data_IF_744872575979
#
_entry.id   IF_744872575979
#
_cell.length_a   1.000
_cell.length_b   1.000
_cell.length_c   1.000
_cell.angle_alpha   90.00
_cell.angle_beta   90.00
_cell.angle_gamma   90.00
#
_symmetry.space_group_name_H-M   'P 1'
#
loop_
_entity.id
_entity.type
_entity.pdbx_description
1 polymer ?
#
# COMPACT_ATOMS: atom_id res chain seq x y z
N UNK A 1 51.94 25.09 34.07
CA UNK A 1 50.95 25.07 33.70
C UNK A 1 50.03 23.96 33.62
N UNK A 2 48.84 23.82 33.76
CA UNK A 2 47.56 22.52 34.06
C UNK A 2 47.18 22.70 32.49
N UNK A 3 47.04 21.14 31.54
CA UNK A 3 46.39 20.96 30.58
C UNK A 3 44.77 21.12 31.26
N UNK A 4 44.06 21.49 30.77
CA UNK A 4 42.37 21.04 30.90
C UNK A 4 41.84 20.31 29.69
N UNK A 5 41.33 19.25 29.45
CA UNK A 5 41.34 18.54 28.30
C UNK A 5 40.14 18.94 28.30
N UNK A 6 39.20 19.65 27.41
CA UNK A 6 37.53 20.09 27.06
C UNK A 6 37.47 18.48 26.27
N UNK A 7 36.75 17.57 26.87
CA UNK A 7 35.91 16.57 26.29
C UNK A 7 34.57 17.01 26.40
N UNK A 8 34.33 17.86 24.72
CA UNK A 8 33.27 17.88 24.27
C UNK A 8 32.46 16.71 23.77
N UNK A 9 31.44 16.84 24.15
CA UNK A 9 30.32 15.75 23.86
C UNK A 9 30.04 15.54 22.37
N UNK A 10 29.71 14.54 21.52
CA UNK A 10 29.58 14.60 20.41
C UNK A 10 27.92 14.49 20.11
N UNK A 11 26.84 15.35 20.63
CA UNK A 11 25.71 15.15 20.23
C UNK A 11 25.41 14.66 19.14
N UNK A 12 24.83 13.48 18.96
CA UNK A 12 24.62 13.15 17.61
C UNK A 12 22.81 13.31 17.59
N UNK A 13 23.01 14.71 17.35
CA UNK A 13 21.16 14.79 17.18
C UNK A 13 20.57 14.01 16.10
N UNK A 14 20.10 13.22 16.83
CA UNK A 14 19.17 11.97 15.77
C UNK A 14 18.14 12.83 15.33
N UNK A 15 18.13 13.45 14.40
CA UNK A 15 16.94 13.76 13.38
C UNK A 15 15.98 12.74 13.05
N UNK A 16 15.25 12.21 14.32
CA UNK A 16 13.92 11.40 13.76
C UNK A 16 13.11 12.37 12.21
N UNK A 17 13.35 11.71 11.36
CA UNK A 17 12.33 12.04 10.19
C UNK A 17 11.04 11.50 10.86
N UNK A 18 10.25 12.55 10.46
CA UNK A 18 8.84 12.20 10.79
C UNK A 18 8.63 11.08 10.21
N UNK A 19 7.86 10.20 10.49
CA UNK A 19 7.22 8.73 10.07
C UNK A 19 6.21 9.45 8.93
N UNK A 20 5.92 8.57 8.14
CA UNK A 20 4.98 8.71 7.23
C UNK A 20 3.50 9.02 7.84
N UNK A 21 3.36 9.78 7.96
CA UNK A 21 1.76 10.12 8.55
C UNK A 21 0.84 8.77 7.79
N UNK A 22 1.30 8.34 6.74
CA UNK A 22 0.01 7.90 5.59
C UNK A 22 0.14 7.92 4.84
N UNK A 23 -0.18 6.71 3.39
CA UNK A 23 0.14 6.83 2.28
C UNK A 23 -0.73 7.76 1.39
N UNK A 24 -0.20 7.95 0.01
CA UNK A 24 -0.55 9.27 -0.47
C UNK A 24 -1.91 8.75 -1.10
N UNK A 25 -3.00 9.49 -0.70
CA UNK A 25 -3.89 8.95 -1.73
C UNK A 25 -4.11 8.85 -3.35
N UNK A 26 -5.07 8.33 -3.63
CA UNK A 26 -5.24 8.12 -5.38
C UNK A 26 -5.67 6.98 -5.90
N UNK A 27 -5.70 6.73 -7.29
CA UNK A 27 -6.41 6.01 -8.00
C UNK A 27 -4.35 5.59 -8.50
N UNK A 28 -4.05 4.19 -8.67
CA UNK A 28 -3.11 3.70 -8.80
C UNK A 28 -3.50 2.40 -10.05
N UNK A 29 -2.72 2.12 -11.15
CA UNK A 29 -2.90 1.42 -12.24
C UNK A 29 -1.98 0.28 -12.03
N UNK A 30 -1.67 -1.02 -12.34
CA UNK A 30 -0.79 -2.09 -12.47
C UNK A 30 -0.60 -2.45 -13.89
N UNK A 31 -0.08 -3.80 -13.85
CA UNK A 31 0.12 -4.53 -14.96
C UNK A 31 -1.51 -5.26 -15.57
N UNK A 32 -1.43 -4.38 -16.94
CA UNK A 32 -2.45 -5.08 -17.82
C UNK A 32 -4.27 -4.73 -16.47
N UNK A 33 -4.54 -5.35 -16.36
CA UNK A 33 -5.96 -5.14 -15.52
C UNK A 33 -5.85 -4.61 -13.86
N UNK A 34 -5.03 -4.94 -13.32
CA UNK A 34 -4.40 -4.51 -11.78
C UNK A 34 -4.72 -3.21 -11.82
N UNK A 35 -5.66 -3.15 -10.44
CA UNK A 35 -6.16 -1.97 -9.92
C UNK A 35 -5.48 -1.56 -7.90
N UNK A 36 -5.65 -0.20 -7.98
CA UNK A 36 -5.03 -0.09 -6.50
C UNK A 36 -5.37 1.32 -6.42
N UNK A 37 -6.53 1.26 -5.00
CA UNK A 37 -7.15 2.95 -4.49
C UNK A 37 -6.78 2.85 -3.43
N UNK A 38 -6.35 4.26 -3.03
CA UNK A 38 -6.05 4.38 -1.46
C UNK A 38 -7.22 5.82 -1.73
N UNK A 39 -7.84 5.87 -0.06
CA UNK A 39 -8.67 6.74 -0.03
C UNK A 39 -8.69 7.12 1.79
N UNK A 40 -9.24 8.65 1.71
CA UNK A 40 -9.03 9.21 2.78
C UNK A 40 -7.95 10.18 3.66
N UNK A 41 -8.28 10.65 4.79
CA UNK A 41 -6.96 11.31 5.45
C UNK A 41 -5.85 10.37 5.93
N UNK A 42 -4.98 10.85 6.01
CA UNK A 42 -3.46 10.08 6.85
C UNK A 42 -4.41 9.71 8.33
N UNK A 43 -3.84 8.20 8.97
CA UNK A 43 -4.35 7.75 9.87
C UNK A 43 -5.87 7.03 9.90
N UNK A 44 -6.54 7.70 8.94
CA UNK A 44 -7.90 6.77 8.70
C UNK A 44 -8.35 5.89 7.49
N UNK A 45 -7.33 6.19 6.56
CA UNK A 45 -6.82 5.77 5.02
C UNK A 45 -7.80 4.35 5.17
N UNK A 46 -8.35 3.93 3.71
CA UNK A 46 -8.46 3.03 3.48
C UNK A 46 -7.74 2.61 1.70
N UNK A 47 -8.28 1.35 1.39
CA UNK A 47 -7.41 0.99 -0.01
C UNK A 47 -8.29 0.06 0.04
N UNK A 48 -8.33 -0.53 -1.44
CA UNK A 48 -8.80 -1.44 -2.05
C UNK A 48 -7.73 -2.15 -3.46
N UNK A 49 -7.66 -3.28 -3.35
CA UNK A 49 -6.71 -3.52 -4.69
C UNK A 49 -7.50 -5.14 -5.11
N UNK A 50 -6.98 -4.87 -6.76
CA UNK A 50 -7.10 -6.36 -7.61
C UNK A 50 -6.18 -6.56 -8.34
N UNK A 51 -5.44 -7.40 -8.41
CA UNK A 51 -4.23 -8.17 -9.25
C UNK A 51 -4.85 -9.71 -9.88
N UNK A 52 -4.68 -9.71 -11.25
CA UNK A 52 -5.38 -10.76 -11.86
C UNK A 52 -4.15 -11.57 -12.39
N UNK A 53 -4.74 -13.05 -12.60
CA UNK A 53 -3.96 -13.62 -12.83
C UNK A 53 -4.28 -14.38 -14.77
N UNK A 54 -4.32 -15.52 -14.72
CA UNK A 54 -4.73 -16.51 -16.23
C UNK A 54 -6.08 -16.22 -16.33
N UNK A 55 -7.05 -15.81 -16.93
CA UNK A 55 -8.59 -15.44 -17.26
C UNK A 55 -8.95 -14.88 -15.80
N UNK A 56 -9.70 -15.13 -15.34
CA UNK A 56 -10.43 -14.27 -14.30
C UNK A 56 -10.27 -14.58 -12.95
N UNK A 57 -9.27 -15.44 -12.51
CA UNK A 57 -8.59 -15.75 -11.35
C UNK A 57 -7.91 -14.50 -10.99
N UNK A 58 -7.76 -13.69 -9.57
CA UNK A 58 -7.49 -12.63 -9.00
C UNK A 58 -7.43 -12.87 -7.73
N UNK A 59 -6.51 -11.90 -6.94
CA UNK A 59 -6.39 -11.68 -5.83
C UNK A 59 -7.46 -10.35 -5.41
N UNK A 60 -8.37 -10.48 -4.71
CA UNK A 60 -8.57 -8.75 -4.00
C UNK A 60 -9.10 -8.48 -2.50
N UNK A 61 -8.80 -8.00 -2.07
CA UNK A 61 -9.04 -7.36 -1.01
C UNK A 61 -9.10 -5.38 -0.39
N UNK A 62 -10.49 -5.31 0.04
CA UNK A 62 -10.20 -3.65 0.57
C UNK A 62 -10.35 -3.56 2.02
N UNK A 63 -9.95 -2.96 2.75
CA UNK A 63 -9.95 -2.67 4.50
C UNK A 63 -8.92 -1.01 4.35
N UNK A 64 -8.68 -1.25 5.52
CA UNK A 64 -7.74 -0.13 5.96
C UNK A 64 -6.92 -0.12 6.35
N UNK A 65 -6.05 0.87 6.24
CA UNK A 65 -4.25 0.76 6.04
C UNK A 65 -4.11 1.51 7.56
N UNK A 66 -2.76 0.84 8.22
CA UNK A 66 -2.77 0.47 9.38
C UNK A 66 -1.24 0.66 9.22
N UNK A 67 -0.55 1.39 10.12
CA UNK A 67 0.84 1.78 10.28
C UNK A 67 1.65 0.49 11.46
N UNK A 68 2.15 -0.43 10.52
CA UNK A 68 2.75 -1.97 11.32
C UNK A 68 4.55 -1.77 10.82
N UNK A 69 5.35 -2.01 11.63
CA UNK A 69 6.91 -2.80 11.99
C UNK A 69 7.02 -1.40 10.92
N UNK A 70 6.71 -0.27 11.01
CA UNK A 70 7.48 1.17 10.31
C UNK A 70 7.39 0.98 8.73
N UNK A 71 6.17 0.22 8.58
CA UNK A 71 5.41 0.41 7.00
C UNK A 71 3.65 0.57 6.96
N UNK A 72 3.54 0.33 5.88
CA UNK A 72 1.79 0.26 6.11
C UNK A 72 1.51 -0.70 5.51
N UNK A 73 0.23 -1.58 6.44
CA UNK A 73 -0.15 -2.48 5.94
C UNK A 73 -2.06 -2.55 5.67
N UNK A 74 -2.48 -3.19 4.51
CA UNK A 74 -4.07 -2.95 4.29
C UNK A 74 -4.25 -3.83 4.98
N UNK A 75 -5.48 -3.80 6.17
CA UNK A 75 -6.13 -5.01 7.26
C UNK A 75 -7.29 -5.25 6.40
N UNK A 76 -7.77 -6.30 5.31
CA UNK A 76 -8.41 -6.45 4.82
C UNK A 76 -10.23 -6.21 5.53
N UNK A 77 -11.04 -5.76 5.24
CA UNK A 77 -12.36 -6.33 6.00
C UNK A 77 -13.15 -7.75 5.97
N UNK A 78 -12.90 -8.12 7.15
CA UNK A 78 -13.24 -9.70 7.55
C UNK A 78 -12.72 -9.76 9.03
N UNK A 79 -12.80 -11.18 9.58
CA UNK A 79 -12.39 -11.60 10.37
C UNK A 79 -10.84 -12.43 10.06
N UNK A 80 -9.73 -12.07 10.91
CA UNK A 80 -8.61 -12.48 10.62
C UNK A 80 -7.24 -12.11 10.96
N UNK A 81 -6.26 -12.43 11.01
CA UNK A 81 -4.58 -11.99 11.40
C UNK A 81 -4.11 -11.59 9.71
N UNK A 82 -4.83 -11.93 8.80
CA UNK A 82 -4.11 -10.70 7.44
C UNK A 82 -3.85 -9.32 7.60
N UNK A 83 -2.90 -9.21 7.06
CA UNK A 83 -1.88 -8.04 6.97
C UNK A 83 -1.36 -8.14 5.87
N UNK A 84 -1.91 -7.26 4.86
CA UNK A 84 -0.82 -6.97 3.45
C UNK A 84 0.17 -5.98 3.16
N UNK A 85 1.09 -6.37 3.59
CA UNK A 85 2.03 -5.01 3.53
C UNK A 85 2.35 -4.00 2.43
N UNK A 86 1.84 -2.84 2.25
CA UNK A 86 2.20 -2.07 0.80
C UNK A 86 3.47 -1.03 1.31
N UNK A 87 4.23 -0.74 0.60
CA UNK A 87 5.41 0.10 0.56
C UNK A 87 5.35 1.06 -0.52
N UNK A 88 5.19 2.33 -0.11
CA UNK A 88 5.40 3.97 -1.38
C UNK A 88 6.74 4.54 -1.47
N UNK A 89 6.75 4.77 -2.54
CA UNK A 89 7.64 5.45 -3.09
C UNK A 89 7.56 6.37 -3.73
N UNK A 90 8.13 6.91 -4.71
CA UNK A 90 7.58 8.46 -5.75
C UNK A 90 7.28 7.74 -6.75
N UNK A 91 7.18 6.06 -7.28
CA UNK A 91 6.91 5.76 -8.52
C UNK A 91 5.76 4.61 -8.08
N UNK A 92 5.46 4.88 -7.17
CA UNK A 92 3.68 4.04 -7.08
C UNK A 92 3.80 3.45 -5.78
N UNK A 93 3.12 2.46 -5.48
CA UNK A 93 2.52 1.69 -4.22
C UNK A 93 2.96 0.20 -5.04
N UNK A 94 3.70 -0.44 -3.98
CA UNK A 94 4.04 -1.85 -4.33
C UNK A 94 3.17 -3.13 -3.04
N UNK A 95 2.96 -3.92 -3.76
CA UNK A 95 2.43 -5.32 -2.64
C UNK A 95 3.89 -6.02 -1.91
N UNK A 96 4.10 -5.97 -0.75
CA UNK A 96 4.86 -6.56 -0.21
C UNK A 96 4.71 -8.19 -0.14
N UNK A 97 5.37 -9.38 0.32
CA UNK A 97 5.04 -10.71 0.41
C UNK A 97 4.40 -11.13 1.33
N UNK A 98 2.94 -11.64 1.05
CA UNK A 98 1.54 -11.93 1.40
C UNK A 98 2.15 -12.90 2.46
N UNK A 99 1.22 -12.96 3.90
CA UNK A 99 1.49 -13.70 5.04
C UNK A 99 0.06 -14.74 4.60
N UNK A 100 0.62 -16.53 5.11
CA UNK A 100 -0.33 -17.33 4.50
C UNK A 100 -1.48 -17.31 4.66
N UNK A 101 -2.15 -16.11 5.98
CA UNK A 101 -3.33 -15.93 6.49
C UNK A 101 -4.18 -14.89 5.18
N UNK A 102 -3.42 -14.66 4.10
CA UNK A 102 -4.00 -13.64 3.33
C UNK A 102 -4.37 -14.60 2.01
N UNK A 103 -3.79 -15.93 1.77
CA UNK A 103 -4.19 -17.12 1.42
C UNK A 103 -5.73 -16.42 0.45
N UNK A 104 -6.82 -16.77 1.53
CA UNK A 104 -7.94 -16.41 1.02
C UNK A 104 -8.44 -15.38 0.60
N UNK A 105 -7.70 -14.45 -0.17
CA UNK A 105 -7.82 -13.20 -0.95
C UNK A 105 -7.31 -13.53 -2.52
N UNK A 106 -6.57 -14.46 -2.37
CA UNK A 106 -5.85 -15.06 -3.67
C UNK A 106 -7.02 -16.47 -4.46
N UNK A 107 -7.47 -16.59 -5.73
CA UNK A 107 -8.18 -17.40 -6.50
C UNK A 107 -6.55 -18.36 -6.64
N UNK A 108 -6.45 -19.41 -6.88
CA UNK A 108 -5.74 -20.68 -7.13
C UNK A 108 -4.71 -20.13 -8.34
N UNK A 109 -3.78 -20.38 -8.00
CA UNK A 109 -2.14 -19.83 -8.97
C UNK A 109 -2.47 -18.35 -8.84
N UNK A 110 -2.84 -17.51 -8.46
CA UNK A 110 -2.58 -15.73 -8.53
C UNK A 110 -1.64 -15.55 -7.04
N UNK A 111 -0.97 -14.75 -7.84
CA UNK A 111 -0.27 -14.27 -6.52
C UNK A 111 -0.28 -12.30 -6.40
N UNK A 112 -0.18 -11.56 -5.69
CA UNK A 112 -0.55 -10.05 -5.76
C UNK A 112 0.79 -9.91 -4.73
N UNK A 113 1.84 -10.76 -4.15
CA UNK A 113 3.27 -10.33 -3.98
C UNK A 113 3.72 -9.94 -5.17
N UNK A 114 4.80 -8.27 -4.32
CA UNK A 114 5.04 -8.02 -5.17
C UNK A 114 4.91 -7.32 -6.36
N UNK A 115 3.45 -7.02 -6.58
CA UNK A 115 2.73 -6.21 -7.54
C UNK A 115 2.92 -4.83 -7.59
N UNK A 116 3.29 -4.25 -8.09
CA UNK A 116 3.61 -2.51 -8.48
C UNK A 116 2.60 -2.02 -9.14
N UNK A 117 2.13 -1.00 -8.72
CA UNK A 117 0.99 0.19 -9.13
C UNK A 117 1.38 1.09 -8.73
N UNK A 118 1.28 2.49 -10.07
CA UNK A 118 1.89 3.44 -10.85
C UNK A 118 0.84 4.61 -10.18
N UNK A 119 1.09 5.66 -9.93
CA UNK A 119 -0.29 6.83 -9.86
C UNK A 119 -1.12 7.10 -11.11
N UNK A 120 -1.52 6.99 -10.99
CA UNK A 120 -2.44 7.60 -12.41
C UNK A 120 -2.79 8.93 -12.26
N UNK A 121 -2.06 9.57 -13.11
CA UNK A 121 -2.18 11.24 -13.01
C UNK A 121 -3.45 11.41 -14.13
N UNK A 122 -3.74 12.68 -13.69
CA UNK A 122 -5.09 13.58 -14.34
C UNK A 122 -5.25 13.65 -15.76
N UNK A 123 -4.46 12.95 -16.53
CA UNK A 123 -4.26 13.20 -18.13
C UNK A 123 -4.03 11.85 -18.87
N UNK A 124 -3.53 11.04 -17.99
CA UNK A 124 -2.78 9.13 -18.16
C UNK A 124 -4.51 8.70 -18.59
N UNK A 125 -5.53 8.29 -17.84
CA UNK A 125 -6.43 7.79 -17.96
C UNK A 125 -7.55 9.29 -17.66
N UNK A 126 -8.31 9.18 -18.68
CA UNK A 126 -9.77 9.60 -18.49
C UNK A 126 -10.96 8.60 -18.51
N UNK A 127 -10.18 7.68 -19.18
CA UNK A 127 -11.14 5.99 -19.14
C UNK A 127 -10.92 5.64 -17.62
N UNK A 128 -10.40 6.03 -16.55
CA UNK A 128 -10.21 5.10 -15.39
C UNK A 128 -10.29 5.98 -14.31
N UNK A 129 -11.17 7.76 -14.72
CA UNK A 129 -11.90 8.39 -14.04
C UNK A 129 -13.80 8.44 -13.99
N UNK A 130 -13.90 7.52 -14.95
CA UNK A 130 -15.64 7.74 -15.61
C UNK A 130 -16.07 6.07 -14.92
N UNK A 131 -15.51 5.29 -15.01
CA UNK A 131 -16.07 3.84 -14.05
C UNK A 131 -15.01 3.84 -13.13
N UNK A 132 -15.56 3.73 -11.58
CA UNK A 132 -15.80 3.12 -10.28
C UNK A 132 -14.45 1.92 -10.44
N UNK A 133 -13.52 2.02 -9.96
CA UNK A 133 -12.68 0.57 -10.26
C UNK A 133 -13.44 -0.37 -9.16
N UNK A 134 -14.00 -1.48 -9.06
CA UNK A 134 -14.65 -2.39 -9.11
C UNK A 134 -13.93 -3.62 -9.18
N UNK A 135 -14.14 -4.41 -7.82
CA UNK A 135 -13.68 -5.53 -8.19
C UNK A 135 -14.51 -6.53 -8.90
N UNK A 136 -14.14 -8.11 -9.42
CA UNK A 136 -14.87 -8.78 -9.88
C UNK A 136 -16.05 -8.79 -10.29
N UNK A 137 -17.36 -9.00 -8.80
CA UNK A 137 -18.25 -9.01 -8.11
C UNK A 137 -19.07 -7.36 -8.45
N UNK A 138 -18.43 -6.76 -9.18
CA UNK A 138 -18.90 -5.13 -9.71
C UNK A 138 -19.05 -3.99 -8.49
N UNK A 139 -18.02 -4.31 -6.90
CA UNK A 139 -17.99 -3.87 -5.82
C UNK A 139 -16.90 -2.73 -5.98
N UNK A 140 -17.09 -1.22 -5.34
CA UNK A 140 -16.46 -0.31 -5.99
C UNK A 140 -14.55 -0.70 -4.56
N UNK A 141 -14.30 -0.37 -4.87
CA UNK A 141 -12.37 -1.00 -4.21
C UNK A 141 -12.15 0.48 -3.56
N UNK A 142 -12.56 1.56 -3.52
CA UNK A 142 -12.87 2.97 -2.88
C UNK A 142 -14.19 3.49 -4.00
#
# INVERSE_FOLDING_TARGET
MRFILCSAVFLAACSQEPAPSGLSAGIFAGEGRDALCIAGDPGVQRAGFITYGRGDANCSARGRIVAEGGGFALLPMGEGECRIPFAQDEAGVKIGPLPAACSYYCGPDVKADGKSFRRVSSGDSASASSNPMVDLGGDPLC
#
